data_IF_983547985926
#
_entry.id   IF_983547985926
#
_cell.length_a   1.000
_cell.length_b   1.000
_cell.length_c   1.000
_cell.angle_alpha   90.00
_cell.angle_beta   90.00
_cell.angle_gamma   90.00
#
_symmetry.space_group_name_H-M   'P 1'
#
loop_
_entity.id
_entity.type
_entity.pdbx_description
1 polymer ?
#
# COMPACT_ATOMS: atom_id res chain seq x y z
N UNK A 1 32.69 -9.58 -7.61
CA UNK A 1 32.42 -10.10 -8.76
C UNK A 1 31.56 -11.11 -8.95
N UNK A 2 30.53 -10.95 -9.40
CA UNK A 2 29.40 -11.11 -9.76
C UNK A 2 29.40 -12.79 -10.20
N UNK A 3 28.91 -13.62 -9.15
CA UNK A 3 28.56 -14.89 -9.93
C UNK A 3 27.92 -14.79 -11.19
N UNK A 4 28.47 -15.12 -12.51
CA UNK A 4 27.80 -14.59 -14.11
C UNK A 4 26.62 -16.06 -13.89
N UNK A 5 26.92 -17.10 -13.33
CA UNK A 5 26.04 -18.67 -14.04
C UNK A 5 24.80 -18.35 -12.46
N UNK A 6 25.09 -17.58 -11.49
CA UNK A 6 24.19 -17.19 -10.51
C UNK A 6 23.05 -16.25 -11.28
N UNK A 7 23.64 -15.26 -12.09
CA UNK A 7 22.81 -14.11 -12.58
C UNK A 7 22.07 -14.81 -13.94
N UNK A 8 22.09 -15.67 -14.43
CA UNK A 8 21.94 -15.96 -15.94
C UNK A 8 20.70 -17.05 -14.91
N UNK A 9 20.96 -17.93 -14.26
CA UNK A 9 20.01 -18.72 -13.41
C UNK A 9 18.89 -18.53 -12.76
N UNK A 10 18.86 -17.25 -12.17
CA UNK A 10 17.73 -15.93 -11.69
C UNK A 10 17.34 -15.71 -12.88
N UNK A 11 17.92 -15.36 -14.20
CA UNK A 11 16.72 -14.96 -15.27
C UNK A 11 15.78 -16.11 -15.80
N UNK A 12 16.96 -17.05 -15.61
CA UNK A 12 15.74 -18.74 -16.46
C UNK A 12 15.38 -18.77 -15.47
N UNK A 13 15.00 -18.78 -13.99
CA UNK A 13 13.88 -19.36 -12.58
C UNK A 13 13.26 -18.11 -12.89
N UNK A 14 13.24 -16.85 -12.81
CA UNK A 14 12.03 -15.63 -13.21
C UNK A 14 11.24 -15.64 -14.57
N UNK A 15 12.10 -15.70 -15.64
CA UNK A 15 11.42 -15.77 -16.78
C UNK A 15 11.31 -17.17 -17.81
N UNK A 16 11.89 -17.74 -17.22
CA UNK A 16 11.92 -19.42 -17.96
C UNK A 16 13.25 -19.28 -18.97
N UNK A 17 13.22 -20.05 -20.52
CA UNK A 17 13.83 -19.81 -21.20
C UNK A 17 14.39 -18.34 -22.10
N UNK A 18 14.75 -17.53 -21.31
CA UNK A 18 15.30 -16.19 -21.97
C UNK A 18 16.77 -16.35 -22.02
N UNK A 19 16.89 -15.87 -23.60
CA UNK A 19 18.41 -16.36 -23.98
C UNK A 19 19.30 -15.11 -24.24
N UNK A 20 18.50 -14.16 -24.23
CA UNK A 20 19.43 -12.83 -24.65
C UNK A 20 19.11 -11.49 -24.60
N UNK A 21 19.27 -11.72 -22.66
CA UNK A 21 18.40 -10.28 -22.76
C UNK A 21 19.53 -8.87 -22.57
N UNK A 22 19.13 -7.63 -22.54
CA UNK A 22 20.37 -6.22 -22.48
C UNK A 22 20.42 -6.42 -21.20
N UNK A 23 21.56 -5.86 -20.48
CA UNK A 23 22.26 -5.62 -18.92
C UNK A 23 22.84 -4.48 -18.96
N UNK A 24 22.82 -3.58 -17.99
CA UNK A 24 23.64 -2.88 -17.52
C UNK A 24 23.47 -2.79 -15.77
N UNK A 25 25.00 -2.95 -14.88
CA UNK A 25 24.71 -3.19 -13.65
C UNK A 25 25.39 -2.03 -12.97
N UNK A 26 25.13 -1.68 -11.59
CA UNK A 26 26.28 -1.65 -11.08
C UNK A 26 26.64 -1.98 -10.37
N UNK A 27 27.00 -1.80 -8.57
CA UNK A 27 27.80 -2.49 -7.72
C UNK A 27 26.35 -3.42 -7.05
N UNK A 28 25.09 -2.78 -6.89
CA UNK A 28 23.90 -4.17 -6.58
C UNK A 28 22.96 -3.99 -7.29
N UNK A 29 23.14 -3.08 -8.30
CA UNK A 29 21.43 -3.32 -9.25
C UNK A 29 22.52 -4.18 -10.40
N UNK A 30 20.90 -4.47 -11.11
CA UNK A 30 21.33 -5.11 -12.80
C UNK A 30 19.57 -5.06 -13.37
N UNK A 31 20.24 -3.87 -14.32
CA UNK A 31 18.53 -3.73 -15.23
C UNK A 31 18.53 -3.98 -16.42
N UNK A 32 17.77 -5.23 -16.88
CA UNK A 32 17.33 -5.73 -17.94
C UNK A 32 16.26 -5.48 -18.76
N UNK A 33 16.62 -5.35 -19.65
CA UNK A 33 15.76 -5.48 -21.08
C UNK A 33 15.23 -5.99 -22.18
N UNK A 34 14.94 -6.10 -23.24
CA UNK A 34 14.54 -6.75 -24.35
C UNK A 34 15.36 -6.49 -25.41
N UNK A 35 16.24 -6.93 -26.16
CA UNK A 35 17.41 -6.69 -27.09
C UNK A 35 17.00 -5.65 -28.23
N UNK A 36 15.55 -5.70 -28.54
CA UNK A 36 15.24 -5.12 -29.66
C UNK A 36 15.35 -3.25 -29.13
N UNK A 37 15.23 -3.09 -27.85
CA UNK A 37 15.04 -1.60 -27.44
C UNK A 37 16.66 -1.53 -26.35
N UNK A 38 16.93 -0.08 -26.12
CA UNK A 38 17.87 0.63 -25.36
C UNK A 38 17.57 1.43 -24.47
N UNK A 39 17.26 1.09 -23.21
CA UNK A 39 16.67 1.05 -21.92
C UNK A 39 18.70 1.65 -21.60
N UNK A 40 19.46 2.22 -22.01
CA UNK A 40 20.48 1.96 -21.01
C UNK A 40 20.58 3.83 -20.30
N UNK A 41 20.18 4.44 -21.40
CA UNK A 41 19.66 6.23 -20.40
C UNK A 41 18.84 5.59 -18.89
N UNK A 42 17.84 4.79 -19.41
CA UNK A 42 16.26 4.60 -17.80
C UNK A 42 17.52 3.87 -16.90
N UNK A 43 18.36 2.92 -17.10
CA UNK A 43 19.28 2.43 -16.02
C UNK A 43 19.98 3.13 -15.36
N UNK A 44 20.26 4.16 -15.84
CA UNK A 44 21.13 5.49 -15.46
C UNK A 44 20.12 6.03 -14.44
N UNK A 45 19.10 6.56 -14.91
CA UNK A 45 17.93 7.34 -13.66
C UNK A 45 17.35 6.02 -12.38
N UNK A 46 17.10 4.83 -13.02
CA UNK A 46 16.77 3.74 -12.04
C UNK A 46 17.51 3.84 -11.03
N UNK A 47 19.20 3.49 -11.05
CA UNK A 47 20.73 3.37 -10.60
C UNK A 47 20.11 3.88 -8.90
N UNK A 48 20.29 5.52 -9.38
CA UNK A 48 20.97 6.11 -8.39
C UNK A 48 19.54 6.49 -7.17
N UNK A 49 17.96 6.22 -7.88
CA UNK A 49 16.89 6.30 -6.59
C UNK A 49 16.98 4.98 -5.58
N UNK A 50 16.80 3.66 -6.72
CA UNK A 50 16.84 2.28 -5.78
C UNK A 50 18.05 2.41 -4.95
N UNK A 51 19.18 2.96 -4.81
CA UNK A 51 20.48 2.98 -4.13
C UNK A 51 20.04 3.78 -2.77
N UNK A 52 19.32 5.17 -3.22
CA UNK A 52 18.63 5.50 -2.13
C UNK A 52 17.54 4.76 -1.39
N UNK A 53 16.77 4.78 -1.82
CA UNK A 53 15.89 3.60 -1.27
C UNK A 53 16.08 3.13 -0.44
N UNK A 54 17.13 2.06 -0.96
CA UNK A 54 18.09 1.08 0.05
C UNK A 54 18.51 1.23 0.82
N UNK A 55 19.23 2.56 0.88
CA UNK A 55 20.13 3.46 1.88
C UNK A 55 19.38 3.93 3.06
N UNK A 56 18.15 4.35 2.48
CA UNK A 56 17.15 4.75 3.50
C UNK A 56 16.64 3.70 4.37
N UNK A 57 15.87 2.60 3.67
CA UNK A 57 15.53 1.09 4.14
C UNK A 57 16.54 0.49 5.38
N UNK A 58 17.74 0.78 5.01
CA UNK A 58 18.47 -0.09 5.91
C UNK A 58 18.98 0.59 6.94
N UNK A 59 19.08 2.24 7.03
CA UNK A 59 20.02 2.59 8.14
C UNK A 59 18.43 3.61 9.17
N UNK A 60 17.79 3.91 7.85
CA UNK A 60 16.42 4.84 9.04
C UNK A 60 15.13 3.86 9.38
N UNK A 61 14.63 2.55 8.26
CA UNK A 61 14.02 2.24 8.45
C UNK A 61 13.92 0.63 9.08
N UNK A 62 15.39 0.22 9.52
CA UNK A 62 16.04 -1.08 10.25
C UNK A 62 15.75 -2.37 9.21
N UNK A 63 15.54 -2.26 8.30
CA UNK A 63 15.50 -3.38 6.77
C UNK A 63 16.70 -4.18 6.42
N UNK A 64 16.77 -5.38 6.38
CA UNK A 64 17.93 -5.50 5.97
C UNK A 64 17.80 -6.15 4.38
N UNK A 65 19.24 -6.01 3.86
CA UNK A 65 19.40 -6.51 2.27
C UNK A 65 18.97 -8.25 2.51
N UNK A 66 18.53 -9.26 1.42
CA UNK A 66 18.86 -10.44 1.28
C UNK A 66 20.27 -11.20 1.37
N UNK A 67 20.44 -12.24 2.04
CA UNK A 67 21.46 -12.82 2.34
C UNK A 67 22.97 -12.90 1.31
N UNK A 68 22.06 -13.75 0.40
CA UNK A 68 22.71 -13.96 -0.90
C UNK A 68 23.35 -12.62 -2.15
N UNK A 69 22.98 -11.27 -2.11
CA UNK A 69 23.59 -9.87 -1.72
C UNK A 69 25.13 -10.39 -1.87
N UNK A 70 25.46 -10.63 -0.38
CA UNK A 70 26.61 -10.73 0.00
C UNK A 70 27.54 -12.19 -0.68
N UNK A 71 26.65 -12.98 -1.61
CA UNK A 71 27.41 -13.98 -2.34
C UNK A 71 27.80 -13.54 -3.68
N UNK A 72 27.53 -12.24 -4.01
CA UNK A 72 27.54 -11.28 -5.12
C UNK A 72 26.10 -11.78 -6.14
N UNK A 73 25.02 -11.80 -6.17
CA UNK A 73 24.18 -11.25 -6.72
C UNK A 73 23.28 -10.44 -6.47
N UNK A 74 22.55 -9.77 -7.87
CA UNK A 74 22.12 -8.73 -7.72
C UNK A 74 20.76 -8.48 -7.74
N UNK A 75 20.09 -7.23 -6.95
CA UNK A 75 19.05 -7.11 -7.26
C UNK A 75 18.30 -6.80 -8.63
N UNK A 76 17.60 -7.24 -8.90
CA UNK A 76 16.75 -7.66 -10.31
C UNK A 76 16.23 -6.40 -11.04
N UNK A 77 16.09 -6.06 -12.11
CA UNK A 77 15.24 -5.16 -12.26
C UNK A 77 14.67 -4.98 -13.77
N UNK A 78 13.40 -5.43 -14.36
CA UNK A 78 13.22 -5.65 -15.37
C UNK A 78 12.69 -4.75 -15.97
N UNK A 79 12.84 -4.30 -17.53
CA UNK A 79 12.13 -2.77 -17.64
C UNK A 79 11.15 -3.87 -19.16
N UNK A 80 10.00 -3.71 -19.35
CA UNK A 80 9.28 -4.14 -19.96
C UNK A 80 7.99 -3.97 -20.75
N UNK A 81 7.41 -4.15 -22.09
CA UNK A 81 6.64 -4.00 -22.45
C UNK A 81 5.14 -4.30 -22.46
N UNK A 82 5.44 -5.44 -21.67
CA UNK A 82 4.25 -6.38 -21.73
C UNK A 82 4.17 -7.14 -23.10
N UNK A 83 2.82 -7.53 -23.52
CA UNK A 83 2.96 -8.89 -24.37
C UNK A 83 3.86 -8.45 -25.72
N UNK A 84 4.57 -7.17 -25.86
CA UNK A 84 4.96 -6.54 -27.00
C UNK A 84 7.00 -7.22 -26.91
N UNK A 85 7.18 -7.99 -25.66
CA UNK A 85 8.57 -7.92 -25.84
C UNK A 85 8.44 -9.50 -25.34
N UNK A 86 10.21 -9.97 -24.87
CA UNK A 86 10.35 -10.97 -24.65
C UNK A 86 9.96 -11.57 -22.73
N UNK A 87 9.37 -10.33 -21.92
CA UNK A 87 9.92 -10.53 -20.41
C UNK A 87 7.89 -11.19 -20.89
N UNK A 88 7.43 -12.07 -19.87
CA UNK A 88 6.14 -12.81 -19.68
C UNK A 88 5.55 -11.72 -19.04
N UNK A 89 5.68 -10.56 -18.38
CA UNK A 89 4.91 -10.22 -17.35
C UNK A 89 3.74 -8.95 -18.24
N UNK A 90 2.96 -8.87 -18.01
CA UNK A 90 1.79 -8.67 -18.59
C UNK A 90 0.66 -7.26 -18.14
N UNK A 91 1.32 -7.24 -16.27
CA UNK A 91 0.23 -6.89 -15.65
C UNK A 91 0.77 -5.66 -15.29
N UNK A 92 1.88 -4.71 -15.18
CA UNK A 92 2.73 -3.85 -15.13
C UNK A 92 3.74 -4.06 -14.08
N UNK A 93 3.50 -3.05 -13.03
CA UNK A 93 4.28 -3.49 -11.85
C UNK A 93 4.21 -4.96 -11.49
N UNK A 94 5.86 -5.50 -11.24
CA UNK A 94 5.51 -6.70 -10.79
C UNK A 94 6.85 -7.39 -9.48
N UNK A 95 6.83 -7.68 -8.60
CA UNK A 95 7.59 -7.99 -7.72
C UNK A 95 7.68 -9.57 -7.14
N UNK A 96 8.77 -9.83 -6.48
CA UNK A 96 9.21 -11.35 -6.29
C UNK A 96 10.32 -11.81 -5.85
N UNK A 97 10.57 -13.15 -5.80
CA UNK A 97 11.93 -13.55 -4.70
C UNK A 97 12.40 -14.68 -5.79
N UNK A 98 13.20 -14.78 -6.41
CA UNK A 98 14.12 -15.65 -7.47
C UNK A 98 14.15 -17.10 -6.63
N UNK A 99 14.86 -18.11 -6.85
CA UNK A 99 15.06 -18.99 -5.86
C UNK A 99 16.10 -19.62 -5.80
N UNK A 100 16.78 -18.13 -5.93
CA UNK A 100 18.46 -18.04 -5.07
C UNK A 100 17.97 -16.65 -3.81
N UNK A 101 16.36 -16.77 -3.48
CA UNK A 101 16.02 -15.37 -2.26
C UNK A 101 16.41 -14.02 -2.90
N UNK A 102 16.88 -13.94 -3.92
CA UNK A 102 17.00 -12.44 -4.15
C UNK A 102 15.69 -11.90 -4.98
N UNK A 103 15.13 -10.58 -4.83
CA UNK A 103 14.08 -9.98 -4.85
C UNK A 103 14.10 -9.57 -6.36
N UNK A 104 13.45 -9.40 -6.93
CA UNK A 104 13.09 -8.64 -8.40
C UNK A 104 12.02 -8.09 -7.98
N UNK A 105 12.20 -6.75 -9.15
CA UNK A 105 11.64 -5.74 -9.92
C UNK A 105 10.83 -6.03 -11.42
N UNK A 106 9.49 -5.64 -11.84
CA UNK A 106 9.28 -5.71 -13.21
C UNK A 106 8.71 -4.20 -13.25
N UNK A 107 9.38 -3.37 -14.32
CA UNK A 107 8.31 -2.15 -14.49
C UNK A 107 8.29 -1.81 -15.87
N UNK A 108 6.82 -1.71 -16.20
CA UNK A 108 6.48 -1.52 -17.41
C UNK A 108 6.83 -0.19 -17.94
N UNK A 109 7.02 0.13 -19.29
CA UNK A 109 7.15 1.42 -20.02
C UNK A 109 6.45 2.03 -19.75
N UNK A 110 6.72 3.57 -19.48
CA UNK A 110 6.08 4.75 -19.07
C UNK A 110 5.94 4.98 -17.81
N UNK A 111 6.45 3.78 -16.89
CA UNK A 111 6.37 4.36 -15.39
C UNK A 111 7.56 3.89 -14.95
N UNK A 112 8.18 2.86 -15.46
CA UNK A 112 9.84 2.34 -15.17
C UNK A 112 10.67 3.52 -15.04
N UNK A 113 10.58 4.66 -15.21
CA UNK A 113 11.44 5.69 -14.43
C UNK A 113 11.05 6.80 -13.90
N UNK A 114 9.68 6.69 -13.11
CA UNK A 114 8.72 7.78 -12.47
C UNK A 114 9.35 7.48 -11.04
N UNK A 115 9.89 8.46 -10.07
CA UNK A 115 10.54 8.48 -8.99
C UNK A 115 8.72 7.74 -8.16
N UNK A 116 8.14 8.23 -8.47
CA UNK A 116 6.90 7.79 -7.65
C UNK A 116 6.72 6.33 -7.34
N UNK A 117 6.52 6.06 -8.65
CA UNK A 117 6.58 4.53 -9.04
C UNK A 117 7.55 3.71 -8.04
N UNK A 118 9.16 4.22 -8.59
CA UNK A 118 10.49 3.88 -7.86
C UNK A 118 10.56 3.40 -6.57
N UNK A 119 9.82 5.09 -6.05
CA UNK A 119 9.74 4.68 -4.37
C UNK A 119 8.72 3.55 -4.13
N UNK A 120 7.55 3.63 -4.62
CA UNK A 120 6.63 2.07 -4.24
C UNK A 120 7.26 1.11 -4.60
N UNK A 121 7.98 0.81 -5.35
CA UNK A 121 7.93 -0.74 -6.10
C UNK A 121 9.74 -1.19 -5.64
N UNK A 122 10.52 0.24 -5.68
CA UNK A 122 11.70 -1.13 -4.77
C UNK A 122 11.85 -0.45 -3.29
N UNK A 123 10.60 -0.46 -2.23
CA UNK A 123 10.70 -0.43 -1.05
C UNK A 123 10.40 -2.30 -0.81
N UNK A 124 9.11 -2.49 -1.85
CA UNK A 124 9.10 -4.04 -2.56
C UNK A 124 9.91 -4.86 -2.40
N UNK A 125 10.75 -4.43 -2.54
CA UNK A 125 12.62 -5.35 -2.33
C UNK A 125 12.72 -5.58 -1.35
N UNK A 126 12.84 -4.97 0.02
CA UNK A 126 13.07 -5.21 1.12
C UNK A 126 11.76 -5.71 1.83
N UNK A 127 10.74 -5.46 1.33
CA UNK A 127 9.50 -6.04 1.98
C UNK A 127 9.99 -7.88 1.85
N UNK A 128 10.33 -8.56 -0.35
CA UNK A 128 10.07 -9.47 -0.08
C UNK A 128 11.70 -10.08 0.29
N UNK A 129 12.58 -9.11 0.82
CA UNK A 129 13.81 -9.69 1.39
C UNK A 129 13.44 -10.47 2.62
N UNK A 130 12.57 -9.89 3.19
CA UNK A 130 11.84 -10.31 4.77
C UNK A 130 11.66 -12.04 4.94
N UNK A 131 12.05 -12.09 6.34
CA UNK A 131 11.98 -13.34 7.10
C UNK A 131 10.37 -13.93 7.42
N UNK A 132 9.97 -12.88 8.14
CA UNK A 132 8.78 -12.93 8.73
C UNK A 132 7.24 -13.73 7.83
N UNK A 133 7.05 -14.87 8.40
CA UNK A 133 5.81 -15.39 7.65
C UNK A 133 4.34 -14.91 7.76
N UNK A 134 4.23 -13.73 8.72
CA UNK A 134 3.12 -13.16 9.35
C UNK A 134 3.05 -11.52 8.28
N UNK A 135 4.14 -11.14 7.53
CA UNK A 135 4.09 -10.45 6.78
C UNK A 135 3.87 -10.33 5.28
N UNK A 136 4.22 -12.04 4.97
CA UNK A 136 4.20 -11.97 3.84
C UNK A 136 2.73 -11.72 3.22
N UNK A 137 2.79 -11.87 1.27
CA UNK A 137 2.09 -10.86 0.29
C UNK A 137 0.81 -12.69 0.81
N UNK A 138 -0.51 -12.68 1.70
CA UNK A 138 -1.13 -13.47 1.68
C UNK A 138 -1.91 -13.31 2.61
N UNK A 139 -3.38 -13.52 2.66
CA UNK A 139 -4.36 -13.81 3.66
C UNK A 139 -4.58 -12.11 4.54
N UNK A 140 -4.72 -12.15 5.34
CA UNK A 140 -4.80 -11.11 6.61
C UNK A 140 -3.70 -10.03 6.44
N UNK A 141 -2.55 -10.40 5.77
CA UNK A 141 -1.34 -9.18 5.81
C UNK A 141 -1.33 -8.97 4.37
N UNK A 142 -1.60 -8.97 2.99
CA UNK A 142 -1.56 -8.77 1.82
C UNK A 142 -1.82 -7.13 2.01
N UNK A 143 -2.91 -6.69 2.23
CA UNK A 143 -2.65 -4.97 2.52
C UNK A 143 -1.86 -4.25 2.56
N UNK A 144 -0.76 -4.69 4.00
CA UNK A 144 0.07 -4.08 4.38
C UNK A 144 1.10 -4.14 3.84
N UNK A 145 1.39 -5.36 2.90
CA UNK A 145 2.47 -4.87 1.93
C UNK A 145 2.47 -3.54 0.72
N UNK A 146 1.13 -3.16 0.25
CA UNK A 146 0.78 -1.98 -0.35
C UNK A 146 0.59 -1.03 0.51
N UNK A 147 0.21 -1.14 1.53
CA UNK A 147 -0.37 0.02 2.17
C UNK A 147 1.11 0.39 2.93
N UNK A 148 2.08 -0.43 3.41
CA UNK A 148 3.41 0.08 3.59
C UNK A 148 3.96 0.70 2.64
N UNK A 149 4.40 0.07 1.37
CA UNK A 149 4.96 0.76 0.47
C UNK A 149 4.52 1.89 -0.10
N UNK A 150 3.35 2.11 -0.09
CA UNK A 150 2.34 3.28 -0.52
C UNK A 150 2.60 4.61 0.79
N UNK A 151 2.45 3.96 1.83
CA UNK A 151 2.89 5.01 2.97
C UNK A 151 4.65 4.96 2.53
N UNK A 152 5.72 4.66 2.29
CA UNK A 152 6.66 5.41 2.02
C UNK A 152 7.16 5.87 1.19
N UNK A 153 6.77 5.56 -0.27
CA UNK A 153 5.96 6.71 -1.26
C UNK A 153 5.63 8.02 -0.66
N UNK A 154 4.54 8.30 0.19
CA UNK A 154 4.35 9.24 0.54
C UNK A 154 5.13 10.14 1.67
N UNK A 155 6.30 9.48 2.53
CA UNK A 155 6.53 9.80 3.13
C UNK A 155 7.88 10.45 2.75
N UNK A 156 8.11 9.99 1.27
CA UNK A 156 9.90 10.45 0.43
C UNK A 156 9.23 11.80 -0.49
N UNK A 157 7.71 11.92 -0.85
CA UNK A 157 7.10 12.71 -2.02
C UNK A 157 6.21 13.36 -1.19
N UNK A 158 6.59 14.09 -0.14
CA UNK A 158 5.23 14.55 0.18
C UNK A 158 4.79 15.44 -0.69
N UNK A 159 5.41 16.04 -1.33
CA UNK A 159 5.00 17.10 -2.17
C UNK A 159 4.57 16.49 -3.84
N UNK A 160 4.23 15.27 -3.69
CA UNK A 160 4.14 14.64 -5.06
C UNK A 160 2.38 14.41 -4.65
N UNK A 161 1.74 15.22 -4.96
CA UNK A 161 0.34 14.80 -4.90
C UNK A 161 -0.63 13.24 -5.16
N UNK A 162 0.06 13.21 -6.46
CA UNK A 162 -0.52 12.03 -7.03
C UNK A 162 -0.04 10.43 -5.94
N UNK A 163 1.05 10.51 -4.94
CA UNK A 163 1.35 9.76 -4.17
C UNK A 163 0.21 9.65 -3.54
N UNK A 164 -0.83 10.70 -3.07
CA UNK A 164 -1.99 10.60 -2.40
C UNK A 164 -2.93 9.77 -2.67
N UNK A 165 -3.46 9.67 -4.40
CA UNK A 165 -4.78 9.58 -5.04
C UNK A 165 -5.70 8.26 -4.36
N UNK A 166 -4.25 7.17 -3.87
CA UNK A 166 -5.86 6.14 -3.17
C UNK A 166 -6.00 6.21 -1.93
N UNK A 167 -5.54 7.47 -1.08
CA UNK A 167 -6.23 7.60 0.13
C UNK A 167 -8.26 8.12 -0.12
N UNK A 168 -8.18 7.94 -1.51
CA UNK A 168 -9.70 8.22 -1.99
C UNK A 168 -10.87 6.51 -1.71
N UNK A 169 -10.03 5.68 -2.26
CA UNK A 169 -10.30 4.48 -1.76
C UNK A 169 -10.66 3.93 -0.14
N UNK A 170 -9.92 4.70 0.99
CA UNK A 170 -10.36 4.63 2.15
C UNK A 170 -11.66 5.35 2.04
N UNK A 171 -12.13 6.71 2.22
CA UNK A 171 -12.76 7.89 2.10
C UNK A 171 -14.14 7.04 1.83
N UNK A 172 -14.06 6.13 0.60
CA UNK A 172 -14.99 5.71 0.02
C UNK A 172 -15.84 4.68 0.64
N UNK A 173 -14.50 3.82 1.29
CA UNK A 173 -14.94 2.12 1.79
C UNK A 173 -14.57 2.15 3.39
N UNK A 174 -15.36 3.21 4.32
CA UNK A 174 -14.70 2.90 5.61
C UNK A 174 -14.84 1.98 6.25
N UNK A 175 -16.27 1.15 5.75
CA UNK A 175 -17.18 0.12 6.82
C UNK A 175 -16.33 -1.22 6.34
N UNK A 176 -15.44 -1.21 5.23
CA UNK A 176 -14.60 -2.51 4.59
C UNK A 176 -13.33 -2.82 5.98
N UNK A 177 -13.16 -3.50 6.81
CA UNK A 177 -11.81 -4.13 7.38
C UNK A 177 -10.71 -3.34 7.39
N UNK A 178 -10.02 -3.04 7.93
CA UNK A 178 -8.80 -2.51 7.79
C UNK A 178 -7.48 -3.55 7.21
N UNK A 179 -8.08 -4.37 7.47
CA UNK A 179 -6.83 -5.65 6.35
C UNK A 179 -7.40 -5.93 4.92
N UNK A 180 -8.65 -5.16 4.61
CA UNK A 180 -8.99 -5.89 3.58
C UNK A 180 -8.17 -5.42 2.45
N UNK A 181 -8.19 -6.42 1.69
CA UNK A 181 -7.35 -6.66 0.12
C UNK A 181 -7.90 -7.05 -1.08
N UNK A 182 -6.92 -7.04 -1.96
CA UNK A 182 -7.63 -7.95 -3.68
C UNK A 182 -8.03 -9.01 -3.64
N UNK A 183 -7.58 -10.01 -2.06
CA UNK A 183 -7.89 -11.84 -1.96
C UNK A 183 -9.57 -11.73 -1.31
N UNK A 184 -9.96 -10.29 -0.78
CA UNK A 184 -11.18 -10.31 -0.37
C UNK A 184 -12.22 -10.04 -1.43
N UNK A 185 -12.20 -9.97 -2.76
CA UNK A 185 -12.86 -9.59 -3.32
C UNK A 185 -13.31 -11.51 -3.86
N UNK A 186 -14.85 -11.11 -3.92
CA UNK A 186 -15.37 -12.69 -4.69
C UNK A 186 -15.04 -12.67 -6.19
N UNK A 187 -15.20 -14.01 -6.62
CA UNK A 187 -14.88 -13.14 -8.17
C UNK A 187 -16.28 -13.54 -8.58
N UNK A 188 -16.10 -12.73 -9.82
CA UNK A 188 -17.44 -11.97 -10.28
C UNK A 188 -18.45 -11.08 -9.45
N UNK A 189 -17.83 -10.38 -8.94
CA UNK A 189 -18.13 -9.52 -7.71
C UNK A 189 -17.83 -7.97 -9.10
N UNK A 190 -18.62 -6.81 -8.83
CA UNK A 190 -18.56 -5.31 -9.99
C UNK A 190 -16.89 -4.85 -9.43
N UNK A 191 -16.25 -5.25 -10.45
CA UNK A 191 -15.16 -4.31 -10.27
C UNK A 191 -14.63 -2.76 -10.11
N UNK A 192 -15.37 -2.86 -9.11
CA UNK A 192 -15.67 -1.26 -8.42
C UNK A 192 -13.95 -1.14 -7.79
N UNK A 193 -13.11 -0.11 -8.69
CA UNK A 193 -11.93 -0.31 -8.50
C UNK A 193 -11.61 0.04 -6.61
N UNK A 194 -12.63 1.37 -6.60
CA UNK A 194 -12.12 1.79 -5.25
C UNK A 194 -12.15 0.26 -4.38
N UNK A 195 -12.85 -0.12 -4.40
CA UNK A 195 -12.90 -1.68 -3.71
C UNK A 195 -11.95 -2.47 -3.79
N UNK A 196 -11.18 -2.04 -4.81
CA UNK A 196 -9.66 -2.91 -5.38
C UNK A 196 -8.42 -2.50 -4.55
N UNK A 197 -8.94 -1.16 -5.26
CA UNK A 197 -7.44 -0.03 -4.51
C UNK A 197 -7.54 -0.24 -3.25
N UNK A 198 -8.50 -0.50 -2.41
CA UNK A 198 -8.79 -0.31 -0.82
C UNK A 198 -7.11 -0.71 0.05
N UNK A 199 -6.70 -1.79 -0.66
CA UNK A 199 -5.46 -1.88 0.44
C UNK A 199 -4.06 -0.66 0.23
N UNK A 200 -4.24 -0.29 -1.23
CA UNK A 200 -3.06 1.00 -1.41
C UNK A 200 -3.74 1.97 -0.34
N UNK A 201 -5.24 2.56 -0.15
CA UNK A 201 -5.65 3.45 0.00
C UNK A 201 -5.40 3.37 2.36
N UNK A 202 -5.10 2.19 2.79
CA UNK A 202 -4.77 2.00 4.10
C UNK A 202 -3.51 3.02 4.24
N UNK A 203 -2.92 3.22 3.15
CA UNK A 203 -1.35 3.85 3.70
C UNK A 203 -2.07 5.52 4.34
N UNK A 204 -2.76 5.67 4.53
CA UNK A 204 -3.72 6.74 5.41
C UNK A 204 -3.55 6.52 7.00
N UNK A 205 -4.08 5.32 7.37
CA UNK A 205 -3.19 4.83 8.67
C UNK A 205 -2.25 4.80 8.93
N UNK A 206 -1.29 4.30 8.48
CA UNK A 206 0.31 4.63 8.76
C UNK A 206 1.11 5.51 8.22
N UNK A 207 0.09 6.58 7.49
CA UNK A 207 0.21 7.61 7.61
C UNK A 207 0.31 8.61 9.11
N UNK A 208 -0.61 8.62 9.39
CA UNK A 208 -1.39 9.05 10.56
C UNK A 208 -0.81 8.53 11.35
N UNK A 209 -0.40 7.42 12.44
CA UNK A 209 0.06 6.88 12.76
C UNK A 209 1.81 7.46 13.05
N UNK A 210 2.92 7.69 12.06
CA UNK A 210 4.06 8.17 11.66
C UNK A 210 3.56 9.69 12.35
N UNK A 211 2.58 10.54 11.35
CA UNK A 211 2.87 12.03 11.26
C UNK A 211 2.11 12.78 12.04
N UNK A 212 0.96 11.83 12.56
CA UNK A 212 -0.08 12.70 13.44
C UNK A 212 0.08 12.23 14.69
N UNK A 213 -0.06 10.43 15.20
CA UNK A 213 0.17 9.89 16.56
C UNK A 213 1.31 9.53 17.10
N UNK A 214 2.96 10.14 16.41
CA UNK A 214 4.31 9.85 16.29
C UNK A 214 4.39 9.22 17.11
N UNK A 215 3.99 8.07 16.32
CA UNK A 215 4.64 6.60 16.41
C UNK A 215 6.02 6.30 15.68
N UNK A 216 6.74 5.82 15.91
CA UNK A 216 8.09 5.48 15.30
C UNK A 216 7.94 4.97 13.64
N UNK A 217 8.82 5.45 12.63
CA UNK A 217 8.48 4.64 11.55
C UNK A 217 9.01 3.31 11.71
N UNK A 218 9.94 3.08 12.52
CA UNK A 218 10.30 1.77 12.18
C UNK A 218 9.56 0.55 12.74
N UNK A 219 8.48 1.14 13.62
CA UNK A 219 7.65 -0.16 13.80
C UNK A 219 6.74 -0.19 12.77
N UNK A 220 6.41 0.45 11.38
CA UNK A 220 5.78 -0.06 9.91
C UNK A 220 7.07 -1.11 9.67
N UNK A 221 7.78 -1.39 9.78
CA UNK A 221 8.94 -1.96 9.22
C UNK A 221 9.77 -3.34 9.98
N UNK A 222 9.86 -2.99 11.10
CA UNK A 222 10.57 -4.16 12.02
C UNK A 222 9.82 -5.26 11.97
N UNK A 223 8.73 -5.23 11.83
CA UNK A 223 7.64 -6.78 12.20
C UNK A 223 7.91 -7.55 10.88
N UNK A 224 8.83 -6.91 9.33
CA UNK A 224 9.08 -7.67 8.49
C UNK A 224 10.20 -9.03 8.90
N UNK A 225 11.43 -8.57 9.91
CA UNK A 225 12.38 -8.65 9.76
C UNK A 225 12.82 -9.54 11.52
N UNK A 226 11.35 -9.79 11.95
CA UNK A 226 11.50 -10.46 13.51
C UNK A 226 11.64 -12.04 12.92
N UNK A 227 10.97 -12.67 12.38
CA UNK A 227 11.10 -14.13 12.17
C UNK A 227 9.75 -14.20 12.68
N UNK A 228 8.55 -13.64 12.85
CA UNK A 228 7.00 -13.39 13.25
C UNK A 228 6.09 -14.31 12.61
N UNK A 229 5.04 -15.15 12.88
CA UNK A 229 3.97 -15.43 12.32
C UNK A 229 3.12 -14.73 12.72
N UNK A 230 3.31 -13.78 13.71
CA UNK A 230 1.93 -12.69 13.79
C UNK A 230 1.76 -11.45 12.36
N UNK A 231 0.34 -11.76 12.13
CA UNK A 231 0.03 -11.14 10.87
C UNK A 231 0.37 -9.18 11.70
N UNK A 232 0.76 -8.02 10.53
CA UNK A 232 0.94 -6.97 10.96
C UNK A 232 0.05 -6.20 11.72
N UNK A 233 -1.15 -6.61 11.91
CA UNK A 233 -2.26 -5.73 12.88
C UNK A 233 -2.00 -6.61 14.10
N UNK A 234 -2.00 -7.86 14.66
CA UNK A 234 -1.39 -8.19 15.78
C UNK A 234 -0.43 -7.78 16.42
N UNK A 235 0.45 -7.65 15.52
CA UNK A 235 2.31 -7.04 15.50
C UNK A 235 2.04 -5.76 16.14
N UNK A 236 1.12 -4.37 15.36
CA UNK A 236 0.78 -3.75 15.95
C UNK A 236 0.03 -3.59 17.11
N UNK A 237 -1.05 -4.29 17.22
CA UNK A 237 -1.83 -4.57 18.66
C UNK A 237 -0.68 -5.11 19.84
N UNK A 238 0.43 -5.42 19.40
CA UNK A 238 1.48 -6.01 20.87
C UNK A 238 2.23 -4.78 20.86
N UNK A 239 2.57 -4.42 20.37
CA UNK A 239 3.77 -3.26 20.10
C UNK A 239 3.24 -1.91 20.84
N UNK A 240 1.97 -1.70 20.50
CA UNK A 240 1.38 -0.21 20.85
C UNK A 240 0.90 -0.12 21.84
N UNK A 241 -0.14 -1.53 22.30
CA UNK A 241 -0.42 -1.66 23.15
C UNK A 241 -2.18 -1.60 22.55
N UNK A 242 -3.05 -2.32 23.40
CA UNK A 242 -4.67 -2.26 23.06
C UNK A 242 -5.34 -1.09 23.18
N UNK A 243 -5.18 -0.97 23.92
CA UNK A 243 -6.07 0.50 24.53
C UNK A 243 -5.46 1.83 23.76
N UNK A 244 -4.09 1.66 23.44
CA UNK A 244 -3.25 3.11 22.97
C UNK A 244 -3.74 2.95 21.23
N UNK A 245 -3.57 1.85 20.69
CA UNK A 245 -3.75 0.98 19.43
C UNK A 245 -5.49 1.36 18.78
N UNK A 246 -6.28 1.07 19.77
CA UNK A 246 -7.62 1.28 19.75
C UNK A 246 -7.86 2.91 19.83
N UNK A 247 -7.33 3.60 20.30
CA UNK A 247 -7.20 5.46 20.47
C UNK A 247 -7.05 5.57 19.38
N UNK A 248 -5.67 5.47 18.79
CA UNK A 248 -5.34 5.89 17.69
C UNK A 248 -5.93 5.54 16.47
N UNK A 249 -7.06 4.16 15.97
CA UNK A 249 -7.95 3.89 15.17
C UNK A 249 -9.13 5.00 14.98
N UNK A 250 -9.55 5.13 16.43
CA UNK A 250 -10.53 5.80 16.58
C UNK A 250 -10.18 7.34 16.14
N UNK A 251 -9.27 7.97 16.33
CA UNK A 251 -8.81 9.47 16.16
C UNK A 251 -8.61 9.50 14.77
N UNK A 252 -7.93 8.37 14.08
CA UNK A 252 -7.81 8.57 12.90
C UNK A 252 -9.28 8.73 11.69
N UNK A 253 -10.07 7.43 12.22
CA UNK A 253 -11.48 7.39 11.97
C UNK A 253 -11.69 8.98 11.70
N UNK A 254 -12.12 9.41 13.21
CA UNK A 254 -12.38 11.18 12.88
C UNK A 254 -11.69 12.02 12.04
N UNK A 255 -10.14 12.26 11.86
CA UNK A 255 -9.83 12.69 11.13
C UNK A 255 -10.32 12.55 9.74
N UNK A 256 -10.45 11.09 8.87
CA UNK A 256 -11.29 10.83 8.31
C UNK A 256 -12.30 11.07 7.81
N UNK A 257 -13.12 11.71 8.64
CA UNK A 257 -14.73 12.19 8.82
C UNK A 257 -14.87 13.36 8.36
N UNK A 258 -13.59 13.89 8.63
CA UNK A 258 -13.28 15.94 8.84
C UNK A 258 -12.39 15.95 7.19
N UNK A 259 -12.31 15.11 6.36
CA UNK A 259 -12.13 14.98 5.14
C UNK A 259 -10.63 14.63 5.15
N UNK A 260 -10.27 13.69 5.76
CA UNK A 260 -8.89 13.50 6.12
C UNK A 260 -7.92 15.03 6.08
N UNK A 261 -8.32 15.53 7.36
CA UNK A 261 -7.71 16.84 7.33
C UNK A 261 -6.82 17.04 7.82
N UNK A 262 -5.64 15.45 8.29
CA UNK A 262 -4.01 15.55 8.30
C UNK A 262 -3.63 15.64 6.64
N UNK A 263 -4.12 16.22 5.64
CA UNK A 263 -3.32 16.04 4.45
C UNK A 263 -3.93 17.47 3.83
N UNK A 264 -2.75 18.31 2.66
CA UNK A 264 -2.96 19.62 2.52
C UNK A 264 -4.14 19.15 1.62
N UNK A 265 -4.77 20.92 1.18
CA UNK A 265 -6.17 20.41 0.35
C UNK A 265 -6.10 19.86 -0.59
N UNK A 266 -4.59 20.27 -1.40
CA UNK A 266 -4.34 19.76 -2.90
C UNK A 266 -4.68 18.69 -2.92
N UNK A 267 -4.13 17.61 -1.57
CA UNK A 267 -3.75 15.82 -1.70
C UNK A 267 -5.08 15.43 -1.42
N UNK A 268 -5.95 16.56 -0.73
CA UNK A 268 -7.32 16.18 -0.14
C UNK A 268 -8.06 15.91 -1.81
N UNK A 269 -8.07 17.06 -2.40
CA UNK A 269 -8.53 17.10 -3.61
C UNK A 269 -8.24 16.08 -4.72
N UNK A 270 -6.75 15.85 -4.57
CA UNK A 270 -6.40 14.92 -5.55
C UNK A 270 -7.08 13.40 -5.44
N UNK A 271 -6.71 12.86 -3.95
CA UNK A 271 -7.93 11.93 -3.56
C UNK A 271 -9.16 11.68 -3.55
N UNK A 272 -10.05 13.17 -3.59
CA UNK A 272 -11.40 13.32 -4.49
C UNK A 272 -11.19 12.44 -5.52
N UNK A 273 -10.49 12.98 -6.66
CA UNK A 273 -10.27 12.55 -7.64
C UNK A 273 -11.00 11.53 -8.24
N UNK A 274 -10.36 10.12 -7.51
CA UNK A 274 -10.21 8.67 -7.39
C UNK A 274 -11.58 8.75 -7.13
N UNK A 275 -12.51 9.08 -6.76
CA UNK A 275 -13.71 9.28 -5.92
C UNK A 275 -14.70 9.40 -7.12
N UNK A 276 -14.63 10.42 -7.61
CA UNK A 276 -15.32 11.35 -8.76
C UNK A 276 -15.63 10.69 -10.21
N UNK A 277 -14.77 9.45 -10.14
CA UNK A 277 -14.68 8.57 -11.64
C UNK A 277 -15.66 7.07 -10.99
N UNK A 278 -16.28 7.54 -10.25
CA UNK A 278 -17.48 6.74 -9.48
C UNK A 278 -18.50 7.43 -8.82
N UNK A 279 -18.98 8.79 -9.15
CA UNK A 279 -19.96 9.44 -9.43
C UNK A 279 -20.39 10.54 -8.48
N UNK A 280 -19.76 11.12 -7.34
CA UNK A 280 -19.70 12.48 -6.78
C UNK A 280 -18.37 13.46 -6.36
N UNK A 281 -18.09 14.26 -7.18
CA UNK A 281 -16.83 14.68 -7.23
C UNK A 281 -16.39 15.67 -5.47
N UNK A 282 -17.74 16.15 -4.87
CA UNK A 282 -17.08 16.69 -4.07
C UNK A 282 -17.37 15.81 -2.87
N UNK A 283 -17.23 14.00 -2.89
CA UNK A 283 -17.56 13.46 -1.65
C UNK A 283 -16.61 12.52 -1.59
N UNK A 284 -15.99 12.71 -0.58
CA UNK A 284 -15.04 11.64 -0.08
C UNK A 284 -15.77 10.49 0.64
N UNK A 285 -17.25 10.79 1.02
CA UNK A 285 -18.01 9.24 1.47
C UNK A 285 -18.92 9.19 0.52
N UNK A 286 -19.23 8.83 -0.18
CA UNK A 286 -20.55 8.69 -1.06
C UNK A 286 -20.86 7.39 -0.54
N UNK A 287 -20.81 6.32 0.43
CA UNK A 287 -21.64 5.62 1.67
C UNK A 287 -21.80 5.98 3.10
N UNK A 288 -21.83 7.34 2.86
CA UNK A 288 -22.09 7.94 4.08
C UNK A 288 -23.53 8.26 4.93
N UNK A 289 -24.40 7.17 5.96
CA UNK A 289 -25.36 7.54 6.10
C UNK A 289 -25.87 8.92 6.05
N UNK A 290 -27.02 9.01 6.12
CA UNK A 290 -27.73 10.47 6.05
C UNK A 290 -28.43 10.63 6.93
N UNK A 291 -28.43 11.26 8.47
CA UNK A 291 -29.68 11.36 9.46
C UNK A 291 -30.15 12.57 9.42
N UNK A 292 -31.71 12.61 8.95
CA UNK A 292 -32.37 13.97 9.10
C UNK A 292 -33.38 14.09 9.96
N UNK A 293 -32.78 15.12 10.84
CA UNK A 293 -33.51 15.52 12.40
C UNK A 293 -34.82 16.09 12.22
N UNK A 294 -36.01 15.45 12.16
CA UNK A 294 -37.48 15.07 12.02
C UNK A 294 -38.00 15.79 13.34
N UNK A 295 -37.22 16.24 14.23
CA UNK A 295 -37.87 17.05 14.82
C UNK A 295 -38.51 16.11 16.90
N UNK A 296 -38.62 14.77 16.07
CA UNK A 296 -39.02 13.26 17.54
C UNK A 296 -37.89 12.57 17.09
N UNK A 297 -37.07 12.51 18.29
CA UNK A 297 -37.12 11.37 19.07
C UNK A 297 -36.32 10.04 18.48
N UNK A 298 -36.20 8.92 19.35
CA UNK A 298 -35.31 7.46 19.17
C UNK A 298 -35.56 6.71 17.70
N UNK A 299 -34.99 7.56 16.68
CA UNK A 299 -34.75 6.28 15.31
C UNK A 299 -33.14 6.19 15.67
N UNK A 300 -33.21 4.76 15.57
CA UNK A 300 -32.17 4.44 15.47
C UNK A 300 -31.62 4.09 14.07
N UNK A 301 -30.20 4.46 13.63
CA UNK A 301 -29.75 4.90 12.34
C UNK A 301 -29.33 3.25 12.46
N UNK A 302 -29.55 2.44 11.19
CA UNK A 302 -28.81 0.82 11.38
C UNK A 302 -28.39 1.16 9.88
N UNK A 303 -26.98 0.97 9.49
CA UNK A 303 -26.13 0.46 8.76
C UNK A 303 -26.87 -0.54 7.12
N UNK A 304 -27.13 -0.24 6.42
CA UNK A 304 -27.71 -1.55 5.22
C UNK A 304 -26.42 -2.24 6.00
N UNK A 305 -27.07 -3.79 5.47
CA UNK A 305 -26.32 -5.24 6.19
C UNK A 305 -24.92 -5.01 5.10
N UNK A 306 -24.57 -4.83 3.65
CA UNK A 306 -23.59 -4.17 2.96
C UNK A 306 -22.43 -3.34 3.71
N UNK A 307 -23.23 -2.12 4.54
CA UNK A 307 -22.75 -0.64 4.94
C UNK A 307 -22.10 -1.40 6.53
N UNK A 308 -22.37 -2.60 6.67
CA UNK A 308 -21.99 -2.77 8.37
C UNK A 308 -20.48 -2.57 8.52
N UNK A 309 -19.89 -1.83 9.79
CA UNK A 309 -18.54 -2.05 10.16
C UNK A 309 -17.82 -3.49 10.58
N UNK A 310 -16.99 -4.07 9.56
CA UNK A 310 -16.59 -5.27 9.89
C UNK A 310 -15.33 -4.94 10.75
N UNK A 311 -14.48 -5.54 11.37
CA UNK A 311 -13.60 -5.45 12.26
C UNK A 311 -12.60 -4.52 12.09
N UNK A 312 -12.49 -3.68 12.84
CA UNK A 312 -11.38 -2.14 12.54
C UNK A 312 -12.10 -1.34 11.38
N UNK A 313 -13.14 -1.57 11.28
CA UNK A 313 -13.78 0.17 10.64
C UNK A 313 -14.84 0.89 11.18
N UNK A 314 -15.44 1.80 10.41
CA UNK A 314 -16.57 2.70 10.90
C UNK A 314 -17.04 3.03 9.55
N UNK A 315 -18.67 3.80 9.75
CA UNK A 315 -19.39 4.61 9.21
C UNK A 315 -19.48 6.16 9.56
N UNK A 316 -19.05 6.69 8.07
CA UNK A 316 -19.65 8.15 8.44
C UNK A 316 -21.17 8.37 8.69
N UNK A 317 -21.40 9.03 8.98
CA UNK A 317 -22.66 9.56 9.42
C UNK A 317 -22.97 11.43 9.47
N UNK A 318 -23.77 11.56 8.11
CA UNK A 318 -23.80 12.79 7.99
C UNK A 318 -24.99 13.38 8.74
N UNK A 319 -25.36 14.50 9.27
CA UNK A 319 -26.15 14.87 10.04
C UNK A 319 -26.78 16.39 9.27
N UNK A 320 -27.87 16.05 8.45
CA UNK A 320 -28.72 17.37 8.11
C UNK A 320 -29.48 17.59 9.01
N UNK A 321 -29.25 19.01 8.99
CA UNK A 321 -29.76 19.77 9.75
C UNK A 321 -30.16 21.17 9.79
N UNK A 322 -31.45 21.51 9.68
CA UNK A 322 -31.95 23.08 9.53
C UNK A 322 -31.68 24.11 10.44
N UNK A 323 -31.26 23.98 11.69
CA UNK A 323 -31.22 24.45 12.59
C UNK A 323 -30.05 24.04 13.70
N UNK A 324 -29.01 25.26 14.18
CA UNK A 324 -28.49 25.13 15.33
C UNK A 324 -28.81 24.44 16.30
N UNK A 325 -28.64 23.13 16.96
CA UNK A 325 -28.75 22.44 17.93
C UNK A 325 -27.76 21.89 18.40
N UNK A 326 -27.74 21.48 20.19
CA UNK A 326 -26.89 20.42 20.77
C UNK A 326 -27.75 18.79 20.35
N UNK A 327 -26.65 17.88 19.88
CA UNK A 327 -26.93 16.84 19.67
C UNK A 327 -26.32 15.38 20.87
N UNK A 328 -27.11 15.09 21.09
CA UNK A 328 -26.45 13.79 22.03
C UNK A 328 -26.66 12.71 21.75
N UNK A 329 -25.72 11.90 21.25
CA UNK A 329 -25.28 10.20 20.47
C UNK A 329 -25.71 9.43 21.46
N UNK A 330 -26.22 8.48 21.14
CA UNK A 330 -26.16 6.89 22.10
C UNK A 330 -25.84 5.78 20.77
N UNK A 331 -24.50 5.60 21.75
CA UNK A 331 -24.77 4.33 20.32
C UNK A 331 -24.79 2.77 21.38
N UNK A 332 -25.30 2.28 20.35
CA UNK A 332 -25.88 0.55 20.66
C UNK A 332 -25.26 -0.07 19.93
N UNK A 333 -24.19 -1.13 20.89
CA UNK A 333 -23.58 -2.44 19.98
C UNK A 333 -24.61 -3.81 20.08
N UNK A 334 -24.39 -4.06 19.42
CA UNK A 334 -24.96 -5.85 19.38
C UNK A 334 -24.59 -6.35 20.66
N UNK A 335 -24.88 -6.99 21.25
CA UNK A 335 -24.01 -7.66 22.88
C UNK A 335 -23.74 -9.14 22.34
N UNK A 336 -23.66 -9.65 21.28
CA UNK A 336 -23.44 -10.60 20.35
C UNK A 336 -21.86 -10.41 19.01
N UNK A 337 -21.35 -9.00 19.64
CA UNK A 337 -20.41 -8.91 18.68
C UNK A 337 -18.99 -9.20 19.29
N UNK A 338 -18.34 -10.07 18.97
CA UNK A 338 -16.72 -10.72 19.63
C UNK A 338 -15.57 -9.76 18.92
#
# INVERSE_FOLDING_TARGET
MINSAGRDLALKTAFGSLTSLKVVTDDIFAVWWDPQFDHHSDAQIIFPQLKRIRQDCLHNLGMADPPNLSAGYYYNVYIHRGEKDCLPNQWGNGQGTDKYGMPFLTLPIGVHTSESNLYHEGFHIFQYSANSPGFAYQGDSQWYIEASAQWYQCQKLPDDINAFVEAGAMGANPHLALWHSFSNHAAGDPTDWLYQVRQYGIHTYLFYLTNVADVAAELITNGFYLGTDLSPQEYHYRQIGADRLRGHFSDWASHNTADLDYLTPEQIERAAQEVINVGDPANLHPDALTYTDQGTSSNWIRPPEALKPRGWAYNVIRIKNSRAATYKFTLKGDETGS
#
